data_IF_405886211362
#
_entry.id   IF_405886211362
#
_cell.length_a   1.000
_cell.length_b   1.000
_cell.length_c   1.000
_cell.angle_alpha   90.00
_cell.angle_beta   90.00
_cell.angle_gamma   90.00
#
_symmetry.space_group_name_H-M   'P 1'
#
loop_
_entity.id
_entity.type
_entity.pdbx_description
1 polymer ?
#
# COMPACT_ATOMS: atom_id res chain seq x y z
N UNK A 1 41.49 -8.12 8.07
CA UNK A 1 41.09 -7.28 6.80
C UNK A 1 39.92 -7.91 6.97
N UNK A 2 38.61 -6.90 7.19
CA UNK A 2 37.18 -6.94 7.22
C UNK A 2 36.79 -7.02 5.43
N UNK A 3 36.30 -7.69 5.27
CA UNK A 3 35.55 -8.20 3.75
C UNK A 3 33.96 -7.55 4.00
N UNK A 4 34.26 -6.61 2.68
CA UNK A 4 33.57 -5.53 2.40
C UNK A 4 32.03 -6.11 2.42
N UNK A 5 31.48 -6.53 3.01
CA UNK A 5 29.86 -6.94 3.38
C UNK A 5 29.41 -5.45 2.57
N UNK A 6 29.18 -5.76 1.12
CA UNK A 6 28.22 -4.75 0.10
C UNK A 6 27.25 -4.80 0.66
N UNK A 7 26.43 -3.35 1.01
CA UNK A 7 25.41 -3.65 1.67
C UNK A 7 24.42 -3.21 0.25
N UNK A 8 24.10 -4.06 -0.91
CA UNK A 8 23.81 -4.76 -1.60
C UNK A 8 21.70 -4.64 -1.54
N UNK A 9 21.32 -3.58 -0.90
CA UNK A 9 19.70 -3.34 -0.90
C UNK A 9 19.08 -3.98 -2.58
N UNK A 10 18.42 -5.21 -2.09
CA UNK A 10 18.00 -5.45 -3.43
C UNK A 10 16.63 -4.70 -3.51
N UNK A 11 16.43 -3.34 -4.04
CA UNK A 11 15.43 -2.62 -4.50
C UNK A 11 14.41 -3.32 -4.91
N UNK A 12 14.15 -3.96 -5.92
CA UNK A 12 13.12 -4.97 -6.23
C UNK A 12 12.12 -5.87 -5.35
N UNK A 13 12.87 -6.21 -4.44
CA UNK A 13 12.87 -6.90 -2.92
C UNK A 13 12.33 -5.88 -2.26
N UNK A 14 12.51 -4.62 -1.93
CA UNK A 14 12.47 -3.92 -1.56
C UNK A 14 11.21 -3.45 -1.69
N UNK A 15 10.94 -2.91 -3.18
CA UNK A 15 10.03 -2.15 -3.74
C UNK A 15 8.61 -3.16 -4.01
N UNK A 16 8.84 -4.77 -3.77
CA UNK A 16 8.12 -5.54 -2.93
C UNK A 16 8.00 -6.11 -1.87
N UNK A 17 8.27 -5.26 -0.95
CA UNK A 17 8.22 -5.42 0.37
C UNK A 17 8.53 -7.37 0.89
N UNK A 18 8.57 -8.43 -0.23
CA UNK A 18 8.02 -9.73 -0.02
C UNK A 18 6.15 -9.68 -0.38
N UNK A 19 5.58 -8.06 -1.07
CA UNK A 19 4.19 -8.32 -0.75
C UNK A 19 4.00 -6.73 -1.94
N UNK A 20 3.38 -7.28 -3.51
CA UNK A 20 3.71 -6.01 -4.18
C UNK A 20 1.97 -4.95 -3.71
N UNK A 21 2.38 -3.75 -2.74
CA UNK A 21 1.84 -3.29 -2.49
C UNK A 21 1.35 -2.28 -3.18
N UNK A 22 1.51 -1.70 -4.41
CA UNK A 22 0.74 -1.21 -5.76
C UNK A 22 -0.35 -2.13 -5.54
N UNK A 23 -0.32 -3.16 -5.77
CA UNK A 23 -1.05 -4.08 -6.25
C UNK A 23 -2.52 -4.68 -5.21
N UNK A 24 -1.61 -4.24 -3.85
CA UNK A 24 -2.79 -4.57 -2.45
C UNK A 24 -3.74 -2.89 -2.41
N UNK A 25 -2.90 -1.82 -2.77
CA UNK A 25 -3.43 -0.50 -2.76
C UNK A 25 -4.67 -0.63 -3.98
N UNK A 26 -4.75 -0.69 -5.16
CA UNK A 26 -5.50 -1.00 -6.18
C UNK A 26 -6.56 -1.64 -5.74
N UNK A 27 -6.29 -2.92 -5.26
CA UNK A 27 -7.24 -4.06 -4.71
C UNK A 27 -8.24 -3.61 -3.48
N UNK A 28 -7.61 -2.70 -2.57
CA UNK A 28 -8.44 -2.09 -1.70
C UNK A 28 -9.02 -1.05 -2.13
N UNK A 29 -8.64 -0.65 -3.20
CA UNK A 29 -9.62 0.92 -4.02
C UNK A 29 -10.41 -0.09 -4.87
N UNK A 30 -10.56 -0.99 -5.37
CA UNK A 30 -11.54 -1.99 -6.34
C UNK A 30 -12.32 -2.45 -5.19
N UNK A 31 -12.22 -3.41 -4.51
CA UNK A 31 -13.10 -3.58 -3.01
C UNK A 31 -14.09 -2.24 -2.62
N UNK A 32 -12.95 -1.14 -2.40
CA UNK A 32 -14.22 0.37 -1.73
C UNK A 32 -15.12 0.50 -2.49
N UNK A 33 -14.69 0.62 -4.44
CA UNK A 33 -15.65 0.81 -5.37
C UNK A 33 -16.33 -0.16 -5.46
N UNK A 34 -16.53 -1.68 -5.95
CA UNK A 34 -17.19 -1.85 -5.81
C UNK A 34 -18.65 -2.48 -4.07
N UNK A 35 -18.06 -2.24 -3.41
CA UNK A 35 -18.70 -2.64 -2.28
C UNK A 35 -19.53 -1.20 -1.69
N UNK A 36 -18.71 -0.17 -2.29
CA UNK A 36 -19.87 1.64 -2.36
C UNK A 36 -20.65 1.30 -3.16
N UNK A 37 -20.79 0.93 -4.44
CA UNK A 37 -21.96 0.57 -5.38
C UNK A 37 -23.24 -0.36 -4.88
N UNK A 38 -22.69 -1.28 -4.29
CA UNK A 38 -23.31 -2.18 -3.94
C UNK A 38 -24.49 -1.81 -2.39
N UNK A 39 -24.16 -0.78 -1.95
CA UNK A 39 -24.41 -0.58 -0.34
C UNK A 39 -25.10 1.14 -1.23
N UNK A 40 -25.42 1.17 -1.96
CA UNK A 40 -25.87 2.23 -2.76
C UNK A 40 -27.15 1.53 -3.47
N UNK A 41 -26.95 0.41 -4.16
CA UNK A 41 -27.97 -0.31 -4.42
C UNK A 41 -28.86 -1.25 -3.69
N UNK A 42 -28.39 -1.95 -2.57
CA UNK A 42 -28.72 -2.15 -0.85
C UNK A 42 -29.79 -1.20 -0.44
N UNK A 43 -31.28 -1.42 -0.82
CA UNK A 43 -32.13 -0.38 -0.48
C UNK A 43 -32.97 -1.47 0.55
N UNK A 44 -32.72 -1.51 1.99
CA UNK A 44 -33.68 -1.95 2.86
C UNK A 44 -34.78 -1.20 2.74
N UNK A 45 -35.93 -1.56 2.03
CA UNK A 45 -36.72 -0.98 1.69
C UNK A 45 -38.19 -1.32 3.33
N UNK A 46 -38.85 -0.15 3.41
CA UNK A 46 -40.09 -0.38 4.28
C UNK A 46 -40.34 0.83 5.56
N UNK A 47 -40.71 1.61 6.10
CA UNK A 47 -40.58 1.69 7.55
C UNK A 47 -41.35 1.03 8.55
N UNK A 48 -41.31 0.01 8.81
CA UNK A 48 -41.73 -0.66 9.64
C UNK A 48 -40.58 -1.08 10.91
N UNK A 49 -40.60 -1.48 12.39
CA UNK A 49 -39.51 -1.10 13.12
C UNK A 49 -38.95 -1.93 12.87
N UNK A 50 -38.95 -3.34 12.16
CA UNK A 50 -37.91 -4.01 11.39
C UNK A 50 -36.56 -3.57 10.69
N UNK A 51 -37.20 -3.02 9.75
CA UNK A 51 -36.61 -2.00 8.56
C UNK A 51 -35.80 -0.97 9.10
N UNK A 52 -36.02 0.13 9.92
CA UNK A 52 -35.67 0.89 10.42
C UNK A 52 -34.48 0.60 11.89
N UNK A 53 -34.61 -0.64 12.31
CA UNK A 53 -33.96 -1.06 13.68
C UNK A 53 -32.05 -1.77 12.31
N UNK A 54 -32.57 -2.77 11.37
CA UNK A 54 -31.39 -2.81 10.49
C UNK A 54 -31.33 -1.57 9.69
N UNK A 55 -31.67 -0.98 9.40
CA UNK A 55 -30.98 0.22 9.27
C UNK A 55 -30.01 0.60 9.76
N UNK A 56 -30.42 1.12 11.54
CA UNK A 56 -29.33 1.61 12.17
C UNK A 56 -28.44 1.00 12.65
N UNK A 57 -28.38 -0.72 12.49
CA UNK A 57 -27.26 -1.63 12.83
C UNK A 57 -26.63 -1.50 11.40
N UNK A 58 -27.11 -1.68 10.83
CA UNK A 58 -26.29 -1.92 9.21
C UNK A 58 -25.66 -0.51 8.90
N UNK A 59 -26.21 0.49 8.81
CA UNK A 59 -25.38 1.48 8.30
C UNK A 59 -24.02 2.47 8.31
N UNK A 60 -24.22 2.45 10.06
CA UNK A 60 -23.03 2.42 11.13
C UNK A 60 -21.77 1.40 10.31
N UNK A 61 -22.06 -0.03 10.42
CA UNK A 61 -20.66 -0.89 10.24
C UNK A 61 -20.60 -0.65 8.70
N UNK A 62 -21.62 -0.33 8.06
CA UNK A 62 -21.16 0.23 5.95
C UNK A 62 -20.15 1.13 5.77
N UNK A 63 -20.46 2.33 6.78
CA UNK A 63 -19.80 3.14 6.78
C UNK A 63 -18.23 3.24 7.01
N UNK A 64 -18.07 2.67 8.51
CA UNK A 64 -16.87 2.08 9.30
C UNK A 64 -16.10 0.90 8.34
N UNK A 65 -16.79 0.08 7.37
CA UNK A 65 -15.80 -1.12 6.35
C UNK A 65 -15.72 0.06 5.19
N UNK A 66 -16.39 0.92 4.72
CA UNK A 66 -15.93 1.77 3.64
C UNK A 66 -14.46 2.76 3.83
N UNK A 67 -15.10 3.27 4.98
CA UNK A 67 -13.72 3.87 5.69
C UNK A 67 -12.75 3.41 5.91
N UNK A 68 -12.66 2.31 6.29
CA UNK A 68 -11.43 1.78 6.71
C UNK A 68 -10.86 0.74 5.39
N UNK A 69 -11.70 0.64 4.38
CA UNK A 69 -10.88 0.07 2.81
C UNK A 69 -9.95 1.08 2.03
N UNK A 70 -10.89 2.82 2.35
CA UNK A 70 -10.41 4.10 1.73
C UNK A 70 -9.25 4.06 2.71
N UNK A 71 -9.09 4.41 3.77
CA UNK A 71 -7.84 4.35 4.26
C UNK A 71 -6.68 3.12 4.11
N UNK A 72 -6.91 2.25 3.81
CA UNK A 72 -6.06 1.45 4.13
C UNK A 72 -5.66 1.46 2.01
N UNK A 73 -5.74 1.77 1.44
CA UNK A 73 -5.82 2.06 0.43
C UNK A 73 -4.54 3.03 0.02
N UNK A 74 -5.17 4.02 1.07
CA UNK A 74 -4.62 5.74 0.91
C UNK A 74 -3.03 5.38 1.70
N UNK A 75 -2.87 4.63 2.83
CA UNK A 75 -1.98 3.82 3.69
C UNK A 75 -0.85 2.92 2.83
N UNK A 76 -1.38 2.20 2.28
CA UNK A 76 -0.56 1.40 1.26
C UNK A 76 0.25 1.95 -0.15
N UNK A 77 -0.38 3.04 -0.73
CA UNK A 77 0.15 4.15 -1.37
C UNK A 77 1.39 4.90 -0.99
N UNK A 78 1.15 5.60 0.04
CA UNK A 78 1.20 5.93 1.14
C UNK A 78 3.00 5.90 1.40
N UNK A 79 2.92 4.47 2.18
CA UNK A 79 3.69 3.47 2.77
C UNK A 79 4.85 2.66 1.56
N UNK A 80 4.04 2.82 0.46
CA UNK A 80 4.53 2.27 -0.57
C UNK A 80 5.58 3.13 -1.46
N UNK A 81 5.14 4.37 -1.02
CA UNK A 81 5.88 5.19 -2.40
C UNK A 81 6.91 5.25 -1.36
N UNK A 82 7.36 5.51 -0.34
CA UNK A 82 8.07 5.52 1.07
C UNK A 82 9.25 4.68 0.56
N UNK A 83 8.71 3.09 0.73
CA UNK A 83 9.70 2.39 0.31
C UNK A 83 10.49 2.39 -1.20
N UNK A 84 9.69 2.98 -1.93
CA UNK A 84 9.87 3.29 -3.47
C UNK A 84 11.65 3.95 -3.17
N UNK A 85 11.25 5.31 -2.16
CA UNK A 85 12.14 6.21 -2.32
C UNK A 85 13.51 6.27 -1.71
N UNK A 86 13.18 5.48 -0.53
CA UNK A 86 14.37 4.51 0.34
C UNK A 86 14.86 3.96 -0.71
N UNK A 87 14.47 2.83 -0.96
CA UNK A 87 14.94 2.18 -1.90
C UNK A 87 15.85 2.82 -3.19
N UNK A 88 15.46 3.84 -4.28
CA UNK A 88 16.26 4.66 -4.73
C UNK A 88 17.26 5.01 -4.06
N UNK A 89 16.89 5.80 -2.93
CA UNK A 89 18.68 6.30 -2.10
C UNK A 89 19.35 5.68 -1.99
N UNK A 90 19.32 4.26 -1.65
CA UNK A 90 20.30 3.30 -1.35
C UNK A 90 20.90 3.01 -2.86
N UNK A 91 20.50 2.73 -3.58
CA UNK A 91 20.37 2.59 -5.09
C UNK A 91 21.87 3.15 -6.08
N UNK A 92 21.29 4.42 -5.39
CA UNK A 92 22.33 5.60 -5.38
C UNK A 92 23.10 5.90 -5.07
N UNK A 93 23.10 5.46 -3.38
CA UNK A 93 24.63 4.96 -2.69
C UNK A 93 25.48 4.38 -2.80
N UNK A 94 24.66 3.30 -3.47
CA UNK A 94 25.75 1.88 -3.83
C UNK A 94 26.02 2.00 -5.37
N UNK A 95 25.63 2.95 -6.26
CA UNK A 95 26.13 3.63 -7.47
C UNK A 95 27.46 4.49 -7.20
N UNK A 96 27.01 5.18 -6.78
CA UNK A 96 28.00 6.21 -6.16
C UNK A 96 29.35 5.75 -5.25
N UNK A 97 28.85 4.81 -4.72
CA UNK A 97 30.09 3.93 -3.91
C UNK A 97 30.66 3.02 -4.83
N UNK A 98 30.40 2.17 -5.75
CA UNK A 98 30.95 1.65 -6.70
C UNK A 98 31.74 2.25 -8.23
N UNK A 99 31.06 3.05 -8.53
CA UNK A 99 31.79 4.38 -9.66
C UNK A 99 33.15 4.86 -8.60
N UNK A 100 32.95 5.05 -7.49
CA UNK A 100 33.94 5.75 -7.09
C UNK A 100 34.82 4.63 -6.50
N UNK A 101 35.23 3.66 -6.83
CA UNK A 101 36.03 2.10 -6.34
C UNK A 101 36.60 2.48 -7.45
N UNK A 102 35.97 2.55 -8.45
CA UNK A 102 36.60 2.05 -10.27
C UNK A 102 37.38 2.95 -10.82
N UNK A 103 36.97 4.78 -10.19
CA UNK A 103 38.64 5.21 -10.27
C UNK A 103 39.41 4.90 -9.77
N UNK A 104 39.07 4.60 -8.33
CA UNK A 104 40.76 4.20 -8.09
C UNK A 104 41.91 3.19 -8.00
N UNK A 105 40.88 2.19 -8.71
CA UNK A 105 41.55 0.83 -9.03
C UNK A 105 42.63 1.04 -10.75
N UNK A 106 42.60 2.31 -11.10
CA UNK A 106 43.67 2.28 -12.45
C UNK A 106 44.89 3.15 -11.99
N UNK A 107 45.69 3.00 -11.58
CA UNK A 107 47.07 2.92 -11.55
C UNK A 107 48.02 1.95 -11.84
#
# INVERSE_FOLDING_TARGET
MAEGDDFAADVEALRKGGVDLSRLAELARSIHSDLSLECVNLVIGGSDDISKELKSKYKPGEKDGLEFLRMLGMSLDSDGEAVVDTSVVFDNANTDATDGVKSHGRK
#
